data_IF_153182198954
#
_entry.id   IF_153182198954
#
_cell.length_a   1.000
_cell.length_b   1.000
_cell.length_c   1.000
_cell.angle_alpha   90.00
_cell.angle_beta   90.00
_cell.angle_gamma   90.00
#
_symmetry.space_group_name_H-M   'P 1'
#
loop_
_entity.id
_entity.type
_entity.pdbx_description
1 polymer ?
#
# COMPACT_ATOMS: atom_id res chain seq x y z
N UNK A 1 -46.97 41.91 10.87
CA UNK A 1 -45.30 42.35 10.15
C UNK A 1 -44.20 41.98 11.81
N UNK A 2 -44.19 40.37 11.31
CA UNK A 2 -43.13 40.14 12.46
C UNK A 2 -41.67 39.12 11.88
N UNK A 3 -40.99 40.62 11.41
CA UNK A 3 -39.64 39.75 10.59
C UNK A 3 -38.68 38.93 11.34
N UNK A 4 -39.10 38.43 11.58
CA UNK A 4 -37.56 37.18 12.18
C UNK A 4 -37.62 35.55 11.83
N UNK A 5 -37.98 35.54 10.46
CA UNK A 5 -37.13 34.23 9.65
C UNK A 5 -35.90 34.86 8.96
N UNK A 6 -35.20 33.82 8.74
CA UNK A 6 -34.52 34.03 8.16
C UNK A 6 -33.20 34.09 9.13
N UNK A 7 -32.46 32.35 9.88
CA UNK A 7 -31.11 31.97 9.54
C UNK A 7 -30.70 30.95 9.35
N UNK A 8 -31.35 29.95 8.53
CA UNK A 8 -30.87 28.49 8.64
C UNK A 8 -30.88 28.07 7.48
N UNK A 9 -30.47 29.05 6.13
CA UNK A 9 -30.25 28.76 5.65
C UNK A 9 -28.68 28.82 4.44
N UNK A 10 -27.57 29.28 5.42
CA UNK A 10 -26.27 29.28 5.02
C UNK A 10 -25.30 28.04 5.29
N UNK A 11 -26.11 27.64 6.35
CA UNK A 11 -25.14 25.84 6.04
C UNK A 11 -25.17 24.61 5.04
N UNK A 12 -25.79 24.89 4.29
CA UNK A 12 -25.85 24.09 3.42
C UNK A 12 -25.49 24.28 2.03
N UNK A 13 -24.24 25.77 1.55
CA UNK A 13 -24.00 26.20 0.45
C UNK A 13 -22.29 26.24 1.01
N UNK A 14 -21.85 25.10 2.02
CA UNK A 14 -20.57 24.43 1.68
C UNK A 14 -21.09 22.94 1.09
N UNK A 15 -21.23 23.44 -0.35
CA UNK A 15 -20.98 22.36 -1.35
C UNK A 15 -19.82 21.58 -1.54
N UNK A 16 -19.36 20.41 -0.41
CA UNK A 16 -18.43 19.84 -0.37
C UNK A 16 -17.65 19.25 -1.69
N UNK A 17 -17.02 20.26 -1.85
CA UNK A 17 -15.83 19.73 -3.17
C UNK A 17 -16.22 18.50 -2.84
N UNK A 18 -16.51 17.54 -4.15
CA UNK A 18 -15.97 16.13 -3.97
C UNK A 18 -14.82 16.23 -4.83
N UNK A 19 -13.77 16.07 -3.45
CA UNK A 19 -12.50 15.90 -3.63
C UNK A 19 -12.37 14.35 -4.05
N UNK A 20 -12.13 14.45 -5.41
CA UNK A 20 -11.44 13.14 -6.18
C UNK A 20 -10.39 12.33 -5.32
N UNK A 21 -10.60 11.90 -4.28
CA UNK A 21 -9.70 11.45 -3.04
C UNK A 21 -9.04 9.95 -3.89
N UNK A 22 -7.69 9.72 -3.80
CA UNK A 22 -7.26 8.36 -4.60
C UNK A 22 -6.44 7.59 -3.11
N UNK A 23 -6.38 6.18 -3.20
CA UNK A 23 -5.95 5.79 -2.06
C UNK A 23 -4.70 5.97 -2.47
N UNK A 24 -3.83 6.35 -0.76
CA UNK A 24 -2.64 6.65 -0.58
C UNK A 24 -1.90 5.53 -0.02
N UNK A 25 -0.71 4.36 -0.06
CA UNK A 25 -0.16 3.56 -0.25
C UNK A 25 0.89 4.15 1.24
N UNK A 26 1.37 3.63 1.69
CA UNK A 26 2.89 3.48 2.74
C UNK A 26 3.17 2.29 2.71
N UNK A 27 3.57 1.64 1.88
CA UNK A 27 4.68 0.35 2.20
C UNK A 27 5.91 0.65 3.13
N UNK A 28 6.31 0.04 4.08
CA UNK A 28 7.48 0.13 5.03
C UNK A 28 8.01 -1.92 4.74
N UNK A 29 9.50 -1.79 4.80
CA UNK A 29 10.21 -2.98 4.66
C UNK A 29 11.18 -2.68 6.17
N UNK A 30 11.15 -3.45 6.67
CA UNK A 30 11.67 -3.42 8.12
C UNK A 30 13.15 -3.55 8.23
N UNK A 31 13.70 -4.24 7.14
CA UNK A 31 15.08 -4.58 7.32
C UNK A 31 15.37 -3.90 5.42
N UNK A 32 16.64 -2.83 5.49
CA UNK A 32 17.86 -2.66 4.07
C UNK A 32 18.29 -3.51 3.41
N UNK A 33 18.92 -4.54 4.24
CA UNK A 33 19.96 -5.87 3.39
C UNK A 33 19.43 -6.77 3.87
N UNK A 34 19.69 -7.81 3.47
CA UNK A 34 19.93 -9.27 3.75
C UNK A 34 21.03 -9.63 3.14
N UNK A 35 21.71 -11.01 3.98
CA UNK A 35 22.26 -11.82 3.97
C UNK A 35 22.13 -13.48 3.28
N UNK A 36 22.21 -13.76 2.37
CA UNK A 36 21.73 -15.32 2.08
C UNK A 36 23.09 -16.16 1.34
N UNK A 37 22.71 -17.49 1.18
CA UNK A 37 23.97 -18.17 0.89
C UNK A 37 22.87 -18.82 -0.72
N UNK A 38 23.58 -19.06 -1.44
CA UNK A 38 23.13 -20.07 -2.79
C UNK A 38 22.43 -21.31 -1.78
N UNK A 39 21.06 -21.41 -2.08
CA UNK A 39 20.12 -22.39 -2.32
C UNK A 39 18.97 -22.10 -0.72
N UNK A 40 19.46 -20.61 -0.34
CA UNK A 40 18.33 -20.07 0.82
C UNK A 40 17.31 -19.14 0.46
N UNK A 41 16.66 -19.35 0.85
CA UNK A 41 15.17 -18.22 1.01
C UNK A 41 15.24 -16.69 1.91
N UNK A 42 15.18 -15.02 1.38
CA UNK A 42 15.05 -14.57 2.19
C UNK A 42 13.57 -14.69 2.48
N UNK A 43 13.37 -14.24 3.67
CA UNK A 43 12.42 -13.55 3.76
C UNK A 43 12.30 -12.38 4.24
N UNK A 44 11.09 -11.46 3.26
CA UNK A 44 11.20 -10.05 3.38
C UNK A 44 9.92 -9.55 3.70
N UNK A 45 9.98 -9.19 5.11
CA UNK A 45 8.24 -8.76 5.43
C UNK A 45 8.56 -7.32 5.19
N UNK A 46 7.07 -7.07 4.89
CA UNK A 46 6.32 -5.85 4.41
C UNK A 46 5.08 -5.23 5.18
N UNK A 47 4.97 -3.89 5.57
CA UNK A 47 3.82 -3.48 5.69
C UNK A 47 3.14 -2.61 4.91
N UNK A 48 2.12 -3.09 4.27
CA UNK A 48 1.05 -1.95 3.94
C UNK A 48 0.06 -1.15 4.23
N UNK A 49 0.17 0.06 4.39
CA UNK A 49 -0.83 1.29 5.28
C UNK A 49 -1.87 1.37 4.03
N UNK A 50 -2.76 1.98 4.24
CA UNK A 50 -3.61 2.86 3.34
C UNK A 50 -3.58 4.13 4.37
N UNK A 51 -2.95 4.82 3.97
CA UNK A 51 -3.30 6.08 4.62
C UNK A 51 -3.60 7.18 3.78
N UNK A 52 -4.79 6.97 3.13
CA UNK A 52 -5.52 7.63 2.20
C UNK A 52 -6.80 7.32 2.90
N UNK A 53 -7.77 8.28 2.33
CA UNK A 53 -9.50 8.41 2.50
C UNK A 53 -10.27 7.56 1.76
N UNK A 54 -9.54 6.94 0.65
CA UNK A 54 -10.30 6.35 -0.21
C UNK A 54 -9.58 4.67 -0.14
N UNK A 55 -11.00 3.46 -0.59
CA UNK A 55 -9.94 2.40 -0.26
C UNK A 55 -9.36 1.60 -1.47
N UNK A 56 -8.22 1.42 -1.05
CA UNK A 56 -7.19 0.44 -2.52
C UNK A 56 -7.79 -0.73 -2.53
N UNK A 57 -8.02 -1.27 -3.59
CA UNK A 57 -8.46 -2.66 -4.51
C UNK A 57 -7.44 -2.96 -5.21
N UNK A 58 -7.13 -4.56 -5.51
CA UNK A 58 -6.43 -5.24 -6.34
C UNK A 58 -5.14 -4.94 -6.43
N UNK A 59 -4.44 -4.41 -4.79
CA UNK A 59 -3.01 -3.98 -4.85
C UNK A 59 -2.13 -5.19 -5.41
N UNK A 60 -1.20 -5.20 -6.04
CA UNK A 60 0.04 -5.76 -6.22
C UNK A 60 1.34 -5.77 -5.67
N UNK A 61 2.00 -5.96 -4.94
CA UNK A 61 3.14 -5.81 -4.13
C UNK A 61 3.78 -7.04 -4.61
N UNK A 62 5.49 -6.38 -5.45
CA UNK A 62 6.04 -7.52 -5.79
C UNK A 62 7.85 -6.78 -5.33
N UNK A 63 8.70 -8.18 -5.89
CA UNK A 63 10.41 -7.02 -5.01
C UNK A 63 10.74 -7.07 -6.61
N UNK A 64 11.23 -5.81 -7.05
CA UNK A 64 11.83 -5.56 -8.01
C UNK A 64 13.41 -5.98 -8.18
N UNK A 65 14.38 -5.88 -8.76
CA UNK A 65 15.73 -6.39 -8.40
C UNK A 65 16.30 -6.56 -9.85
N UNK A 66 17.54 -6.35 -9.87
CA UNK A 66 18.59 -6.86 -10.62
C UNK A 66 18.30 -8.29 -11.83
N UNK A 67 18.14 -8.15 -12.39
CA UNK A 67 18.13 -9.70 -13.69
C UNK A 67 19.44 -10.62 -13.32
N UNK A 68 19.23 -10.95 -12.07
CA UNK A 68 20.55 -12.21 -12.27
C UNK A 68 19.90 -13.55 -12.47
N UNK A 69 20.73 -14.34 -13.19
CA UNK A 69 20.39 -15.80 -13.07
C UNK A 69 20.68 -16.09 -11.81
N UNK A 70 19.26 -17.63 -10.86
CA UNK A 70 19.42 -18.19 -10.10
C UNK A 70 18.68 -16.98 -8.90
N UNK A 71 18.34 -15.91 -9.07
CA UNK A 71 17.17 -14.78 -8.24
C UNK A 71 16.70 -15.11 -8.64
N UNK A 72 15.37 -15.35 -8.14
CA UNK A 72 13.36 -15.17 -7.67
C UNK A 72 12.95 -14.82 -7.32
N UNK A 73 12.04 -13.33 -7.34
CA UNK A 73 11.46 -12.53 -7.09
C UNK A 73 10.43 -12.69 -6.83
N UNK A 74 9.02 -12.54 -5.88
CA UNK A 74 8.17 -13.09 -5.64
C UNK A 74 7.46 -11.80 -5.35
N UNK A 75 5.87 -12.02 -5.65
CA UNK A 75 4.55 -11.01 -5.89
C UNK A 75 4.04 -11.93 -4.89
N UNK A 76 2.72 -10.85 -4.68
CA UNK A 76 1.27 -11.02 -3.91
C UNK A 76 0.56 -9.74 -4.20
N UNK A 77 -1.12 -10.44 -4.11
CA UNK A 77 -2.01 -9.89 -4.17
C UNK A 77 -2.48 -9.13 -2.95
N UNK A 78 -3.58 -8.12 -2.64
CA UNK A 78 -4.62 -7.79 -1.48
C UNK A 78 -5.54 -7.38 -2.22
N UNK A 79 -6.38 -8.04 -2.04
CA UNK A 79 -7.74 -7.92 -3.00
C UNK A 79 -8.32 -6.26 -2.42
N UNK A 80 -8.18 -5.81 -1.33
CA UNK A 80 -8.74 -4.36 -0.62
C UNK A 80 -8.24 -4.47 0.07
N UNK A 81 -7.79 -2.57 0.52
CA UNK A 81 -7.66 -2.60 1.74
C UNK A 81 -7.91 -0.97 2.29
N UNK A 82 -8.90 -1.02 3.06
CA UNK A 82 -9.77 0.24 3.46
C UNK A 82 -8.97 1.21 4.39
N UNK A 83 -9.21 2.68 4.00
CA UNK A 83 -8.95 3.86 4.47
C UNK A 83 -8.34 3.44 6.15
N UNK A 84 -6.92 3.60 6.56
CA UNK A 84 -6.16 3.54 8.02
C UNK A 84 -6.09 1.97 8.27
N UNK A 85 -6.81 1.11 7.05
CA UNK A 85 -6.51 -0.07 7.49
C UNK A 85 -4.92 -0.82 7.34
N UNK A 86 -4.11 -1.98 7.71
CA UNK A 86 -2.97 -2.47 7.77
C UNK A 86 -3.00 -3.61 7.20
N UNK A 87 -1.57 -4.24 6.03
CA UNK A 87 -1.73 -5.63 5.99
C UNK A 87 -0.05 -5.64 6.47
N UNK A 88 0.08 -7.45 7.14
CA UNK A 88 1.47 -7.76 6.87
C UNK A 88 1.55 -9.20 5.68
N UNK A 89 2.98 -8.77 4.97
CA UNK A 89 3.17 -9.41 4.33
C UNK A 89 4.50 -10.14 4.17
N UNK A 90 4.66 -11.41 3.89
CA UNK A 90 6.12 -11.84 3.57
C UNK A 90 6.08 -12.22 2.31
N UNK A 91 7.19 -11.71 1.70
CA UNK A 91 7.61 -12.13 0.18
C UNK A 91 8.91 -12.41 -0.34
N UNK A 92 8.94 -14.09 -0.20
CA UNK A 92 10.42 -14.66 -0.94
C UNK A 92 11.52 -13.89 -1.56
N UNK A 93 12.26 -14.02 -1.65
CA UNK A 93 13.38 -13.70 -2.33
C UNK A 93 13.97 -15.47 -2.61
N UNK A 94 14.41 -16.16 -3.31
CA UNK A 94 15.02 -17.28 -3.67
C UNK A 94 16.16 -17.09 -4.47
N UNK A 95 17.13 -17.76 -3.43
CA UNK A 95 18.60 -17.81 -3.69
C UNK A 95 18.96 -19.03 -4.41
N UNK A 96 18.99 -19.10 -5.79
CA UNK A 96 19.37 -20.53 -6.35
C UNK A 96 20.92 -21.12 -6.24
N UNK A 97 21.43 -20.54 -7.15
CA UNK A 97 22.76 -20.23 -7.75
C UNK A 97 22.86 -18.97 -8.34
N UNK A 98 23.26 -18.04 -7.79
CA UNK A 98 23.05 -16.59 -8.33
C UNK A 98 24.68 -16.47 -9.36
N UNK A 99 24.50 -16.24 -10.17
CA UNK A 99 25.89 -16.29 -11.20
C UNK A 99 25.78 -14.88 -11.22
N UNK A 100 26.89 -13.83 -11.13
CA UNK A 100 27.00 -12.83 -11.29
C UNK A 100 27.86 -12.29 -12.83
#
# INVERSE_FOLDING_TARGET
MNKKAVLITILFLLSISGASAQPSLLLEVAQESFEAKPGETILVPVTLSNIGNETAENISIYISGPLIEGLLYSQDVIKKLEPGEKVEKTLPIYIENPKA
#
